data_IF_876847447721
#
_entry.id   IF_876847447721
#
_cell.length_a   1.000
_cell.length_b   1.000
_cell.length_c   1.000
_cell.angle_alpha   90.00
_cell.angle_beta   90.00
_cell.angle_gamma   90.00
#
_symmetry.space_group_name_H-M   'P 1'
#
loop_
_entity.id
_entity.type
_entity.pdbx_description
1 polymer ?
#
# COMPACT_ATOMS: atom_id res chain seq x y z
N UNK A 1 -0.82 0.50 -2.67
CA UNK A 1 0.33 0.94 -4.09
C UNK A 1 0.39 3.02 -3.55
N UNK A 2 2.10 3.18 -3.97
CA UNK A 2 1.81 4.69 -3.72
C UNK A 2 2.62 4.92 -4.82
N UNK A 3 3.06 4.25 -5.84
CA UNK A 3 3.42 4.50 -6.81
C UNK A 3 3.17 4.57 -8.14
N UNK A 4 2.11 5.63 -8.17
CA UNK A 4 0.94 6.12 -9.21
C UNK A 4 0.96 7.44 -8.78
N UNK A 5 0.57 7.61 -10.62
CA UNK A 5 0.06 9.25 -10.76
C UNK A 5 -0.92 10.09 -9.72
N UNK A 6 -0.88 11.28 -8.89
CA UNK A 6 -1.65 11.08 -8.37
C UNK A 6 -2.29 12.22 -8.63
N UNK A 7 -1.75 13.55 -9.85
CA UNK A 7 -2.67 14.12 -9.94
C UNK A 7 -3.75 13.59 -11.29
N UNK A 8 -3.26 12.71 -11.94
CA UNK A 8 -3.72 12.57 -13.17
C UNK A 8 -5.15 12.05 -12.29
N UNK A 9 -4.99 10.55 -11.03
CA UNK A 9 -6.02 10.43 -10.30
C UNK A 9 -6.94 11.18 -9.88
N UNK A 10 -6.48 12.02 -9.31
CA UNK A 10 -7.25 13.71 -8.81
C UNK A 10 -8.18 14.57 -9.64
N UNK A 11 -7.72 14.40 -11.04
CA UNK A 11 -8.11 14.80 -12.20
C UNK A 11 -9.24 14.14 -12.68
N UNK A 12 -9.37 12.85 -12.81
CA UNK A 12 -10.14 11.63 -13.11
C UNK A 12 -11.38 11.27 -12.49
N UNK A 13 -11.12 11.79 -11.24
CA UNK A 13 -12.14 11.88 -9.79
C UNK A 13 -12.42 13.17 -9.46
N UNK A 14 -11.81 14.36 -9.79
CA UNK A 14 -12.51 15.40 -9.67
C UNK A 14 -12.36 16.20 -7.68
N UNK A 15 -11.12 15.29 -7.54
CA UNK A 15 -11.01 15.58 -6.33
C UNK A 15 -10.55 16.37 -5.17
N UNK A 16 -9.87 17.27 -6.17
CA UNK A 16 -9.85 18.72 -5.65
C UNK A 16 -10.55 19.09 -5.45
N UNK A 17 -12.28 19.35 -6.40
CA UNK A 17 -12.99 20.02 -6.29
C UNK A 17 -13.75 19.79 -4.86
N UNK A 18 -13.63 18.71 -4.85
CA UNK A 18 -14.02 17.50 -3.24
C UNK A 18 -12.97 18.31 -1.84
N UNK A 19 -12.16 19.10 -2.06
CA UNK A 19 -10.99 19.06 -1.13
C UNK A 19 -10.18 17.90 -0.79
N UNK A 20 -10.35 16.96 -1.88
CA UNK A 20 -9.69 15.55 -1.63
C UNK A 20 -8.25 15.83 -2.56
N UNK A 21 -8.19 14.33 -2.20
CA UNK A 21 -6.63 14.36 -2.63
C UNK A 21 -6.36 12.85 -2.94
N UNK A 22 -5.74 11.73 -3.62
CA UNK A 22 -5.41 10.83 -3.97
C UNK A 22 -4.05 10.26 -2.88
N UNK A 23 -4.15 8.99 -2.40
CA UNK A 23 -3.01 9.16 -1.65
C UNK A 23 -2.62 7.76 -1.50
N UNK A 24 -3.13 6.70 -1.15
CA UNK A 24 -2.51 5.62 -1.67
C UNK A 24 -4.27 4.57 -2.43
N UNK A 25 -3.78 3.97 -2.98
CA UNK A 25 -4.18 2.67 -4.01
C UNK A 25 -4.52 1.23 -3.69
N UNK A 26 -5.60 0.65 -2.76
CA UNK A 26 -5.61 -0.71 -2.46
C UNK A 26 -6.34 -1.34 -3.68
N UNK A 27 -5.68 -2.37 -4.47
CA UNK A 27 -6.71 -3.39 -5.35
C UNK A 27 -6.81 -4.72 -4.51
N UNK A 28 -8.08 -4.93 -4.33
CA UNK A 28 -8.95 -6.17 -4.05
C UNK A 28 -9.71 -6.85 -4.76
N UNK A 29 -8.79 -8.45 -4.75
CA UNK A 29 -9.12 -9.18 -5.22
C UNK A 29 -9.02 -11.14 -4.97
N UNK A 30 -9.13 -11.99 -5.60
CA UNK A 30 -8.16 -13.23 -5.44
C UNK A 30 -6.74 -12.94 -6.58
N UNK A 31 -5.58 -13.88 -5.33
CA UNK A 31 -4.54 -13.64 -6.10
C UNK A 31 -4.30 -14.40 -7.77
N UNK A 32 -3.43 -14.17 -8.61
CA UNK A 32 -2.92 -15.32 -9.50
C UNK A 32 -1.86 -16.44 -8.81
N UNK A 33 -2.24 -17.52 -8.62
CA UNK A 33 -1.73 -18.78 -8.05
C UNK A 33 -0.31 -19.10 -9.01
N UNK A 34 -0.73 -18.85 -9.97
CA UNK A 34 0.42 -19.59 -11.24
C UNK A 34 1.74 -17.87 -11.14
N UNK A 35 1.35 -17.01 -11.06
CA UNK A 35 2.16 -15.57 -11.38
C UNK A 35 2.39 -14.56 -9.90
N UNK A 36 1.96 -15.38 -8.71
CA UNK A 36 2.47 -14.10 -7.93
C UNK A 36 3.23 -14.97 -7.32
N UNK A 37 4.37 -14.73 -7.34
CA UNK A 37 5.35 -14.81 -7.39
C UNK A 37 5.97 -14.63 -5.83
N UNK A 38 5.18 -13.13 -5.11
CA UNK A 38 4.97 -12.92 -3.85
C UNK A 38 4.73 -13.83 -2.99
N UNK A 39 3.89 -14.72 -3.11
CA UNK A 39 2.98 -15.34 -2.06
C UNK A 39 3.36 -16.66 -1.68
N UNK A 40 4.41 -17.08 -1.87
CA UNK A 40 5.39 -18.34 -1.26
C UNK A 40 6.21 -17.42 -0.51
N UNK A 41 7.18 -16.29 -0.48
CA UNK A 41 7.85 -15.76 0.09
C UNK A 41 7.93 -15.77 1.42
N UNK A 42 8.56 -15.77 2.30
CA UNK A 42 8.53 -15.28 3.96
C UNK A 42 8.15 -13.84 4.22
N UNK A 43 7.70 -13.53 4.94
CA UNK A 43 7.36 -12.03 5.35
C UNK A 43 8.53 -11.86 6.57
N UNK A 44 9.67 -10.60 6.07
CA UNK A 44 11.00 -10.33 6.93
C UNK A 44 10.15 -8.63 7.90
N UNK A 45 10.70 -9.16 8.47
CA UNK A 45 10.23 -7.49 9.80
C UNK A 45 11.73 -7.33 10.37
N UNK A 46 12.43 -6.30 10.93
CA UNK A 46 12.86 -5.99 11.76
C UNK A 46 12.41 -6.93 13.33
N UNK A 47 13.72 -7.32 13.97
CA UNK A 47 13.53 -7.86 15.30
C UNK A 47 12.76 -7.28 16.12
N UNK A 48 12.18 -7.44 17.04
CA UNK A 48 11.11 -7.43 17.77
C UNK A 48 12.24 -6.13 18.84
N UNK A 49 13.19 -6.80 19.29
CA UNK A 49 14.56 -5.68 20.35
C UNK A 49 15.04 -4.40 19.49
N UNK A 50 14.90 -4.59 18.45
CA UNK A 50 15.22 -3.09 17.76
C UNK A 50 14.48 -2.50 17.48
N UNK A 51 12.51 -2.98 16.72
CA UNK A 51 11.64 -2.31 16.29
C UNK A 51 11.11 -1.33 17.53
N UNK A 52 11.03 -2.25 19.34
CA UNK A 52 10.32 -1.98 20.10
C UNK A 52 10.87 -1.78 21.43
N UNK A 53 10.57 -0.18 22.28
CA UNK A 53 11.09 -0.14 23.72
C UNK A 53 9.92 -0.85 24.69
N UNK A 54 10.13 -1.53 25.45
CA UNK A 54 9.17 -1.73 26.64
C UNK A 54 9.53 -0.93 27.77
N UNK A 55 8.83 -0.43 28.34
CA UNK A 55 8.59 0.42 29.33
C UNK A 55 7.68 -0.29 30.78
N UNK A 56 7.79 -0.59 31.79
CA UNK A 56 7.36 -0.75 33.02
C UNK A 56 6.55 0.36 33.55
#
# INVERSE_FOLDING_TARGET
>A
MEGFDSTKFDALLQLREQGLRSVVILALGYRDAENDHFAQLKKVRLDLAEFVTFVN
#
